data_IF_666965797506
#
_entry.id   IF_666965797506
#
_cell.length_a   1.000
_cell.length_b   1.000
_cell.length_c   1.000
_cell.angle_alpha   90.00
_cell.angle_beta   90.00
_cell.angle_gamma   90.00
#
_symmetry.space_group_name_H-M   'P 1'
#
loop_
_entity.id
_entity.type
_entity.pdbx_description
1 polymer ?
#
# COMPACT_ATOMS: atom_id res chain seq x y z
N UNK A 1 28.16 15.01 51.00
CA UNK A 1 27.74 16.60 50.45
C UNK A 1 27.54 16.12 48.81
N UNK A 2 26.21 16.02 48.44
CA UNK A 2 25.77 15.24 47.33
C UNK A 2 25.74 17.21 46.26
N UNK A 3 26.59 17.16 45.37
CA UNK A 3 26.34 18.79 44.27
C UNK A 3 25.86 18.04 43.63
N UNK A 4 24.69 18.95 42.72
CA UNK A 4 23.61 18.55 41.56
C UNK A 4 24.34 18.15 40.94
N UNK A 5 24.80 17.32 40.12
CA UNK A 5 24.38 16.95 38.24
C UNK A 5 23.46 17.19 38.03
N UNK A 6 23.45 18.70 37.50
CA UNK A 6 22.54 20.11 36.59
C UNK A 6 22.85 18.71 35.38
N UNK A 7 21.86 17.99 34.94
CA UNK A 7 22.01 17.52 33.79
C UNK A 7 21.24 18.13 32.44
N UNK A 8 22.14 18.89 31.81
CA UNK A 8 21.81 19.99 31.17
C UNK A 8 20.79 18.65 29.55
N UNK A 9 19.79 18.69 29.54
CA UNK A 9 19.11 17.89 28.55
C UNK A 9 19.16 18.92 27.14
N UNK A 10 19.81 18.45 26.37
CA UNK A 10 19.94 19.24 25.05
C UNK A 10 18.40 19.04 24.32
N UNK A 11 18.25 20.68 24.13
CA UNK A 11 16.87 21.21 23.36
C UNK A 11 17.14 20.32 21.92
N UNK A 12 15.81 19.29 21.80
CA UNK A 12 15.54 18.51 20.91
C UNK A 12 15.16 19.38 19.68
N UNK A 13 15.93 19.78 18.75
CA UNK A 13 15.00 20.70 17.93
C UNK A 13 14.33 20.42 16.79
N UNK A 14 13.45 21.71 17.08
CA UNK A 14 12.02 21.26 15.70
C UNK A 14 11.96 20.54 14.95
N UNK A 15 12.78 20.36 14.36
CA UNK A 15 12.74 19.34 13.08
C UNK A 15 12.51 17.96 13.27
N UNK A 16 12.74 17.90 14.59
CA UNK A 16 12.70 16.19 14.70
C UNK A 16 11.25 15.99 14.68
N UNK A 17 10.58 16.92 15.03
CA UNK A 17 9.06 17.20 15.34
C UNK A 17 8.61 16.48 13.66
N UNK A 18 8.99 17.49 12.88
CA UNK A 18 8.81 17.80 11.77
C UNK A 18 8.66 16.64 10.73
N UNK A 19 10.20 16.19 10.71
CA UNK A 19 10.39 14.64 10.02
C UNK A 19 9.47 13.55 10.90
N UNK A 20 9.15 13.45 11.78
CA UNK A 20 8.43 12.55 12.63
C UNK A 20 7.04 12.62 12.26
N UNK A 21 6.47 14.18 12.11
CA UNK A 21 5.09 14.01 11.61
C UNK A 21 5.03 13.88 10.28
N UNK A 22 5.75 14.14 9.32
CA UNK A 22 5.84 14.21 7.92
C UNK A 22 6.07 12.14 7.67
N UNK A 23 7.06 11.56 8.52
CA UNK A 23 6.81 9.80 8.48
C UNK A 23 5.77 9.46 8.69
N UNK A 24 4.93 9.78 9.98
CA UNK A 24 3.60 9.70 10.16
C UNK A 24 2.85 9.43 9.22
N UNK A 25 2.30 10.86 8.73
CA UNK A 25 1.48 10.98 7.60
C UNK A 25 1.70 10.23 5.98
N UNK A 26 3.22 10.27 5.88
CA UNK A 26 4.03 9.51 4.58
C UNK A 26 3.37 7.73 5.04
N UNK A 27 3.76 7.54 6.26
CA UNK A 27 3.30 5.86 6.57
C UNK A 27 1.54 6.01 6.11
N UNK A 28 0.98 6.40 6.85
CA UNK A 28 -0.55 6.55 6.83
C UNK A 28 -1.39 6.46 5.56
N UNK A 29 -0.89 6.91 4.45
CA UNK A 29 -0.83 6.94 3.07
C UNK A 29 -0.25 5.86 2.07
N UNK A 30 1.32 5.50 2.22
CA UNK A 30 1.70 4.90 1.70
C UNK A 30 1.43 3.27 2.28
N UNK A 31 1.23 3.05 3.32
CA UNK A 31 0.84 1.42 3.72
C UNK A 31 -0.33 1.03 3.11
N UNK A 32 -1.69 1.72 3.24
CA UNK A 32 -2.69 1.18 2.42
C UNK A 32 -2.13 0.74 0.80
N UNK A 33 -1.60 1.44 0.43
CA UNK A 33 -1.17 1.73 -1.13
C UNK A 33 -0.51 0.16 -1.37
N UNK A 34 0.23 -0.10 -0.45
CA UNK A 34 1.30 -1.20 -0.78
C UNK A 34 -0.11 -2.54 -0.64
N UNK A 35 -0.65 -2.23 0.31
CA UNK A 35 -1.55 -3.20 0.75
C UNK A 35 -2.40 -3.44 -0.68
N UNK A 36 -2.90 -2.48 -0.69
CA UNK A 36 -3.65 -2.85 -2.53
C UNK A 36 -2.83 -3.20 -3.35
N UNK A 37 -1.58 -2.54 -3.62
CA UNK A 37 -0.87 -3.76 -4.46
C UNK A 37 -0.52 -5.27 -4.69
N UNK A 38 -0.36 -5.45 -3.03
CA UNK A 38 -0.08 -6.84 -3.05
C UNK A 38 -1.59 -7.85 -3.06
N UNK A 39 -2.58 -7.12 -2.81
CA UNK A 39 -3.89 -7.88 -3.23
C UNK A 39 -4.18 -7.90 -4.41
N UNK A 40 -4.09 -6.55 -5.18
CA UNK A 40 -4.48 -6.68 -6.74
C UNK A 40 -3.13 -8.02 -7.40
N UNK A 41 -2.19 -7.94 -7.09
CA UNK A 41 -1.10 -8.73 -7.67
C UNK A 41 -0.79 -10.46 -7.30
N UNK A 42 -2.13 -10.76 -5.72
CA UNK A 42 -2.38 -11.24 -5.63
C UNK A 42 -4.03 -12.41 -6.49
N UNK A 43 -4.42 -11.41 -6.78
CA UNK A 43 -5.58 -11.68 -7.64
C UNK A 43 -5.56 -11.86 -8.53
N UNK A 44 -4.37 -11.20 -9.82
CA UNK A 44 -4.11 -11.22 -11.05
C UNK A 44 -3.52 -12.54 -10.82
N UNK A 45 -2.34 -13.19 -9.83
CA UNK A 45 -1.29 -14.50 -10.06
C UNK A 45 -2.81 -15.66 -9.56
N UNK A 46 -3.26 -15.74 -8.92
CA UNK A 46 -4.69 -16.31 -8.43
C UNK A 46 -5.46 -16.99 -9.96
N UNK A 47 -5.79 -15.35 -10.79
CA UNK A 47 -6.69 -15.49 -12.47
C UNK A 47 -5.90 -16.32 -13.07
N UNK A 48 -4.15 -16.20 -13.06
CA UNK A 48 -3.20 -16.51 -13.93
C UNK A 48 -3.32 -17.91 -13.82
N UNK A 49 -3.18 -18.71 -13.01
CA UNK A 49 -2.93 -19.75 -12.46
C UNK A 49 -4.88 -20.87 -12.69
N UNK A 50 -5.70 -20.10 -12.85
CA UNK A 50 -7.09 -20.46 -12.60
C UNK A 50 -7.12 -20.56 -15.03
N UNK A 51 -6.82 -20.03 -15.14
CA UNK A 51 -6.26 -19.78 -17.29
C UNK A 51 -5.37 -21.31 -17.55
N UNK A 52 -4.17 -21.04 -16.67
CA UNK A 52 -3.31 -21.94 -17.06
C UNK A 52 -4.03 -23.29 -16.48
N UNK A 53 -4.90 -23.80 -15.40
CA UNK A 53 -5.30 -24.70 -15.56
C UNK A 53 -6.35 -24.88 -16.60
N UNK A 54 -7.08 -24.26 -16.90
CA UNK A 54 -8.10 -24.19 -18.01
C UNK A 54 -7.45 -25.10 -19.35
N UNK A 55 -6.47 -24.25 -19.30
CA UNK A 55 -5.97 -24.76 -21.06
C UNK A 55 -4.77 -26.05 -20.39
N UNK A 56 -4.74 -26.63 -19.41
CA UNK A 56 -3.94 -27.69 -19.42
C UNK A 56 -5.22 -28.99 -19.99
N UNK A 57 -6.58 -28.51 -19.22
CA UNK A 57 -7.71 -29.45 -19.29
C UNK A 57 -7.90 -29.38 -20.59
N UNK A 58 -8.36 -28.06 -21.20
CA UNK A 58 -8.58 -27.95 -23.07
C UNK A 58 -7.49 -29.28 -23.39
N UNK A 59 -6.37 -28.54 -23.56
CA UNK A 59 -4.92 -29.32 -24.15
C UNK A 59 -4.98 -31.14 -24.01
N UNK A 60 -5.55 -31.66 -22.47
CA UNK A 60 -5.29 -33.08 -22.67
C UNK A 60 -6.54 -33.53 -22.70
N UNK A 61 -7.92 -33.20 -22.90
CA UNK A 61 -9.15 -32.94 -23.50
C UNK A 61 -8.65 -33.17 -25.40
N UNK A 62 -8.43 -32.12 -25.88
CA UNK A 62 -8.14 -31.85 -27.24
C UNK A 62 -6.98 -33.52 -28.02
N UNK A 63 -6.36 -34.19 -26.54
CA UNK A 63 -5.08 -35.00 -27.02
C UNK A 63 -6.08 -35.80 -26.96
N UNK A 64 -6.82 -35.86 -26.03
CA UNK A 64 -7.63 -37.43 -26.38
C UNK A 64 -8.45 -37.59 -26.96
N UNK A 65 -9.62 -36.69 -27.22
CA UNK A 65 -10.38 -36.41 -28.86
C UNK A 65 -9.36 -37.12 -30.55
N UNK A 66 -8.15 -36.53 -30.49
CA UNK A 66 -7.53 -36.78 -31.13
C UNK A 66 -7.04 -38.41 -31.21
N UNK A 67 -6.89 -38.56 -29.90
CA UNK A 67 -6.76 -40.30 -30.28
C UNK A 67 -7.77 -41.25 -30.23
N UNK A 68 -9.39 -40.73 -29.83
CA UNK A 68 -10.19 -41.52 -30.45
C UNK A 68 -10.21 -40.97 -31.67
N UNK A 69 -10.26 -40.28 -32.17
CA UNK A 69 -10.12 -39.85 -34.01
C UNK A 69 -8.84 -41.14 -34.50
N UNK A 70 -8.09 -41.10 -33.66
CA UNK A 70 -7.02 -41.93 -34.85
C UNK A 70 -7.35 -43.86 -34.56
N UNK A 71 -8.59 -44.36 -33.68
CA UNK A 71 -9.20 -45.12 -33.34
C UNK A 71 -7.97 -45.77 -32.58
N UNK A 72 -7.54 -45.36 -31.15
CA UNK A 72 -6.41 -45.88 -30.56
C UNK A 72 -7.39 -47.03 -29.63
N UNK A 73 -7.07 -48.36 -29.87
CA UNK A 73 -7.66 -49.37 -29.66
C UNK A 73 -7.81 -49.21 -28.23
N UNK A 74 -6.27 -48.67 -27.19
CA UNK A 74 -6.55 -48.92 -25.37
C UNK A 74 -7.60 -47.79 -24.87
N UNK A 75 -7.83 -46.83 -25.77
CA UNK A 75 -8.30 -45.19 -25.35
C UNK A 75 -10.28 -45.99 -25.62
N UNK A 76 -10.43 -46.60 -26.67
CA UNK A 76 -11.91 -46.96 -27.16
C UNK A 76 -11.90 -48.07 -26.05
N UNK A 77 -11.28 -49.24 -25.94
CA UNK A 77 -11.58 -50.14 -25.05
C UNK A 77 -11.79 -49.58 -23.17
N UNK A 78 -10.65 -48.57 -23.04
CA UNK A 78 -11.22 -48.02 -22.01
C UNK A 78 -12.30 -47.13 -21.58
N UNK A 79 -12.95 -46.48 -22.86
CA UNK A 79 -14.14 -45.97 -22.77
C UNK A 79 -14.97 -46.45 -22.68
N UNK A 80 -15.07 -47.94 -23.78
CA UNK A 80 -16.02 -48.90 -23.53
C UNK A 80 -16.64 -49.60 -22.02
N UNK A 81 -15.34 -49.59 -20.82
CA UNK A 81 -15.41 -49.78 -20.06
C UNK A 81 -16.04 -49.16 -19.20
N UNK A 82 -15.29 -47.60 -19.09
CA UNK A 82 -15.68 -46.43 -18.48
C UNK A 82 -17.70 -46.50 -18.57
N UNK A 83 -18.05 -46.19 -20.06
CA UNK A 83 -19.38 -45.61 -20.21
C UNK A 83 -20.30 -46.63 -20.56
N UNK A 84 -19.62 -47.29 -20.68
CA UNK A 84 -20.75 -48.58 -21.56
C UNK A 84 -21.20 -49.46 -20.25
N UNK A 85 -20.25 -49.87 -19.37
CA UNK A 85 -20.40 -50.68 -18.89
C UNK A 85 -20.52 -51.95 -18.88
N UNK A 86 -20.32 -52.55 -20.12
CA UNK A 86 -20.07 -53.73 -20.66
C UNK A 86 -19.41 -54.56 -20.79
N UNK A 87 -18.80 -54.65 -19.19
CA UNK A 87 -17.84 -55.62 -18.88
C UNK A 87 -18.75 -56.18 -18.04
N UNK A 88 -19.85 -56.30 -17.77
CA UNK A 88 -20.77 -57.42 -16.31
C UNK A 88 -21.27 -58.36 -17.04
N UNK A 89 -22.15 -58.26 -17.79
CA UNK A 89 -23.09 -59.10 -18.65
C UNK A 89 -22.38 -60.69 -18.51
N UNK A 90 -21.23 -60.66 -18.40
CA UNK A 90 -20.95 -62.02 -18.68
C UNK A 90 -20.06 -62.80 -17.58
N UNK A 91 -19.80 -62.84 -16.46
CA UNK A 91 -19.16 -63.07 -15.07
C UNK A 91 -19.95 -63.89 -14.60
N UNK A 92 -20.23 -65.60 -14.51
CA UNK A 92 -20.45 -66.07 -13.61
C UNK A 92 -19.25 -66.73 -12.75
N UNK A 93 -18.13 -66.76 -13.31
CA UNK A 93 -16.98 -66.95 -12.81
C UNK A 93 -16.05 -65.99 -13.03
N UNK A 94 -15.77 -65.48 -11.84
CA UNK A 94 -14.22 -64.95 -11.72
C UNK A 94 -13.82 -64.44 -10.44
N UNK A 95 -12.70 -65.14 -9.97
CA UNK A 95 -12.24 -64.89 -8.65
C UNK A 95 -12.22 -63.46 -8.04
N UNK A 96 -12.33 -63.07 -6.82
CA UNK A 96 -12.71 -61.50 -6.12
C UNK A 96 -10.59 -61.35 -6.21
N UNK A 97 -10.86 -60.45 -7.73
CA UNK A 97 -9.53 -59.79 -7.79
C UNK A 97 -9.54 -58.45 -6.62
N UNK A 98 -8.13 -58.35 -6.56
CA UNK A 98 -7.95 -57.31 -5.48
C UNK A 98 -8.26 -55.72 -5.89
N UNK A 99 -9.26 -54.90 -5.40
CA UNK A 99 -9.79 -53.48 -5.14
C UNK A 99 -9.15 -52.96 -6.64
N UNK A 100 -9.88 -53.22 -7.47
CA UNK A 100 -9.63 -52.16 -8.84
C UNK A 100 -10.56 -51.21 -8.55
N UNK A 101 -9.77 -50.11 -8.49
CA UNK A 101 -10.48 -48.84 -8.15
C UNK A 101 -11.12 -48.26 -9.34
N UNK A 102 -12.46 -48.42 -9.63
CA UNK A 102 -13.16 -47.91 -10.80
C UNK A 102 -12.98 -46.41 -11.17
N UNK A 103 -11.13 -46.07 -11.16
CA UNK A 103 -11.51 -44.56 -11.17
C UNK A 103 -11.64 -44.39 -12.76
N UNK A 104 -12.82 -43.18 -12.45
CA UNK A 104 -13.63 -42.64 -13.58
C UNK A 104 -12.21 -41.97 -14.35
N UNK A 105 -12.26 -42.32 -15.46
CA UNK A 105 -11.02 -41.76 -16.97
C UNK A 105 -10.74 -40.53 -16.44
N UNK A 106 -11.98 -40.47 -16.12
CA UNK A 106 -11.74 -38.39 -16.06
C UNK A 106 -11.25 -38.13 -14.99
N UNK A 107 -11.00 -38.32 -13.86
CA UNK A 107 -10.17 -38.24 -12.63
C UNK A 107 -8.71 -38.46 -13.15
N UNK A 108 -8.32 -39.25 -13.83
CA UNK A 108 -7.11 -39.73 -15.30
C UNK A 108 -6.41 -38.20 -16.22
N UNK A 109 -7.51 -38.02 -16.46
CA UNK A 109 -7.76 -36.33 -17.64
C UNK A 109 -7.68 -35.73 -17.01
N UNK A 110 -8.45 -35.21 -15.90
CA UNK A 110 -8.41 -34.33 -15.21
C UNK A 110 -7.14 -33.92 -14.56
N UNK A 111 -6.42 -32.24 -14.85
CA UNK A 111 -5.26 -32.15 -13.94
C UNK A 111 -5.80 -31.87 -12.40
N UNK A 112 -4.83 -31.90 -11.78
CA UNK A 112 -5.01 -31.84 -10.33
C UNK A 112 -5.39 -30.39 -10.00
N UNK A 113 -6.18 -30.35 -9.17
CA UNK A 113 -7.22 -29.21 -8.89
C UNK A 113 -6.07 -27.91 -8.65
N UNK A 114 -5.54 -26.43 -9.09
CA UNK A 114 -4.91 -25.61 -8.87
C UNK A 114 -4.45 -25.49 -7.39
N UNK A 115 -3.47 -25.51 -7.15
CA UNK A 115 -3.18 -25.27 -5.56
C UNK A 115 -3.12 -23.48 -5.33
N UNK A 116 -4.36 -22.90 -4.76
CA UNK A 116 -4.11 -21.41 -4.72
C UNK A 116 -2.99 -20.79 -4.26
N UNK A 117 -2.18 -19.61 -4.71
CA UNK A 117 -1.56 -19.17 -4.27
C UNK A 117 -1.84 -18.58 -2.62
N UNK A 118 -0.51 -19.03 -1.84
CA UNK A 118 -0.98 -18.46 -0.49
C UNK A 118 -0.87 -17.14 -0.45
N UNK A 119 -1.91 -16.48 0.57
CA UNK A 119 -1.40 -15.15 0.55
C UNK A 119 -0.72 -15.20 1.65
N UNK A 120 0.61 -14.37 1.20
CA UNK A 120 1.22 -13.86 2.58
C UNK A 120 0.55 -13.02 2.86
N UNK A 121 -0.08 -12.28 4.07
CA UNK A 121 -0.86 -11.47 4.65
C UNK A 121 0.74 -11.10 6.05
N UNK A 122 1.37 -10.12 6.20
CA UNK A 122 2.32 -9.57 6.80
C UNK A 122 1.55 -8.93 8.17
N UNK A 123 0.82 -9.99 8.84
CA UNK A 123 0.02 -9.32 10.31
C UNK A 123 0.73 -7.98 11.04
N UNK A 124 0.92 -6.83 10.45
CA UNK A 124 1.57 -6.21 11.63
C UNK A 124 0.63 -4.73 12.27
N UNK A 125 0.77 -4.61 13.21
CA UNK A 125 0.36 -3.95 14.13
C UNK A 125 -0.14 -2.24 13.65
N UNK A 126 1.18 -2.03 13.14
CA UNK A 126 0.98 -0.73 12.39
C UNK A 126 0.17 -0.82 11.05
N UNK A 127 0.07 -2.01 10.41
CA UNK A 127 -0.92 -2.35 9.18
C UNK A 127 -2.56 -1.92 9.53
N UNK A 128 -2.95 -2.71 10.79
CA UNK A 128 -4.08 -2.84 11.59
C UNK A 128 -4.68 -1.30 11.87
N UNK A 129 -3.54 -0.49 12.34
CA UNK A 129 -4.01 1.09 12.64
C UNK A 129 -4.22 2.07 11.01
N UNK A 130 -2.92 1.59 10.47
CA UNK A 130 -3.13 2.51 9.05
C UNK A 130 -4.42 1.96 8.29
N UNK A 131 -4.89 0.93 8.10
CA UNK A 131 -6.07 0.27 7.75
C UNK A 131 -7.55 0.51 7.93
N UNK A 132 -7.60 0.47 9.47
CA UNK A 132 -8.85 1.06 10.54
C UNK A 132 -9.30 2.61 10.29
N UNK A 133 -10.16 2.89 9.72
CA UNK A 133 -10.64 4.21 9.30
C UNK A 133 -10.60 5.03 10.93
N UNK A 134 -11.00 4.76 11.76
CA UNK A 134 -10.46 5.32 13.41
C UNK A 134 -9.30 5.66 13.63
N UNK A 135 -8.31 4.87 13.53
CA UNK A 135 -7.04 4.90 13.04
C UNK A 135 -6.19 5.34 11.97
N UNK A 136 -6.60 5.37 11.17
CA UNK A 136 -6.38 6.18 10.10
C UNK A 136 -6.07 8.11 10.01
N UNK A 137 -7.78 8.35 10.91
CA UNK A 137 -7.65 9.87 10.78
C UNK A 137 -7.13 10.26 12.25
N UNK A 138 -6.66 9.32 13.77
CA UNK A 138 -5.77 9.76 14.76
C UNK A 138 -4.49 9.85 14.34
N UNK A 139 -3.58 8.80 13.05
CA UNK A 139 -2.17 9.12 12.71
C UNK A 139 -2.24 10.19 11.67
N UNK A 140 -3.23 10.62 10.81
CA UNK A 140 -3.16 12.08 10.36
C UNK A 140 -3.28 12.81 11.23
N UNK A 141 -4.16 13.15 12.40
CA UNK A 141 -4.81 14.43 13.24
C UNK A 141 -2.88 14.03 14.80
N UNK A 142 -2.31 13.00 14.65
CA UNK A 142 -1.17 13.50 15.21
C UNK A 142 -0.15 13.71 14.49
N UNK A 143 -0.03 13.21 13.70
CA UNK A 143 1.02 13.79 12.41
C UNK A 143 1.15 14.89 11.98
N UNK A 144 -0.15 15.45 11.81
CA UNK A 144 -0.33 17.16 11.77
C UNK A 144 -0.19 18.47 12.82
N UNK A 145 0.13 17.36 13.96
CA UNK A 145 0.42 18.37 15.34
C UNK A 145 1.50 18.71 15.43
N UNK A 146 2.40 17.16 15.04
CA UNK A 146 3.57 17.16 15.33
C UNK A 146 4.48 17.91 14.31
N UNK A 147 3.85 17.94 12.77
CA UNK A 147 4.58 18.89 11.72
C UNK A 147 4.04 20.49 12.66
N UNK A 148 2.96 20.83 13.11
CA UNK A 148 3.06 21.86 13.43
C UNK A 148 3.96 22.48 14.46
N UNK A 149 3.53 21.45 15.93
CA UNK A 149 4.74 21.34 16.95
C UNK A 149 6.21 22.05 16.15
N UNK A 150 6.33 21.09 15.21
CA UNK A 150 8.04 21.59 15.00
C UNK A 150 8.23 22.68 13.88
N UNK A 151 6.88 23.00 13.47
CA UNK A 151 7.01 24.62 12.33
C UNK A 151 7.08 25.74 13.42
N UNK A 152 6.51 25.37 14.32
CA UNK A 152 6.31 26.71 15.66
C UNK A 152 7.72 27.01 15.86
N UNK A 153 7.84 28.41 15.47
CA UNK A 153 9.23 29.29 15.68
C UNK A 153 9.64 28.89 17.50
N UNK A 154 11.06 29.21 17.56
CA UNK A 154 11.39 28.73 19.07
C UNK A 154 11.12 30.39 19.14
N UNK A 155 10.06 29.97 20.36
CA UNK A 155 9.87 31.35 20.89
C UNK A 155 10.95 31.77 22.07
N UNK A 156 11.63 32.62 20.97
CA UNK A 156 12.98 33.57 21.26
C UNK A 156 12.37 33.69 23.04
N UNK A 157 13.20 33.15 24.23
CA UNK A 157 13.35 33.77 25.08
C UNK A 157 13.35 35.43 25.10
N UNK A 158 12.06 36.17 25.55
CA UNK A 158 12.59 37.88 25.18
C UNK A 158 12.70 38.33 25.55
N UNK A 159 14.10 38.82 24.99
CA UNK A 159 15.58 39.06 25.27
C UNK A 159 15.11 39.94 26.01
N UNK A 160 15.52 39.92 27.57
CA UNK A 160 15.42 40.92 28.43
C UNK A 160 16.52 42.08 28.32
N UNK A 161 15.42 43.25 28.02
CA UNK A 161 16.27 44.90 26.87
C UNK A 161 16.13 45.07 28.62
N UNK A 162 17.18 44.63 29.41
CA UNK A 162 17.99 45.30 30.55
C UNK A 162 18.74 46.35 30.00
N UNK A 163 19.25 46.58 28.63
CA UNK A 163 20.31 47.65 28.13
C UNK A 163 19.45 48.59 27.55
N UNK A 164 19.01 49.60 27.50
CA UNK A 164 18.65 50.81 27.11
C UNK A 164 18.59 51.73 27.91
N UNK A 165 18.95 51.91 28.92
CA UNK A 165 20.02 52.86 30.14
C UNK A 165 20.95 53.94 29.58
N UNK A 166 20.61 54.09 27.49
CA UNK A 166 21.13 54.81 27.62
C UNK A 166 20.83 56.68 28.05
N UNK A 167 21.37 56.91 29.13
CA UNK A 167 21.68 58.13 29.29
C UNK A 167 21.52 58.71 28.08
N UNK A 168 20.32 59.83 27.95
CA UNK A 168 20.04 61.15 27.27
C UNK A 168 21.06 61.77 27.89
N UNK A 169 22.61 62.11 27.53
CA UNK A 169 23.11 63.22 27.88
C UNK A 169 23.15 63.73 25.94
N UNK A 170 22.51 64.92 26.22
CA UNK A 170 22.80 66.40 25.22
C UNK A 170 24.11 66.32 24.49
N UNK A 171 23.86 67.11 23.87
CA UNK A 171 24.70 67.36 22.60
C UNK A 171 24.68 66.60 21.53
N UNK A 172 24.14 66.95 20.63
CA UNK A 172 24.77 67.90 19.14
C UNK A 172 24.09 68.29 18.11
N UNK A 173 23.87 69.23 17.71
CA UNK A 173 23.58 70.10 16.18
C UNK A 173 22.23 69.48 15.51
N UNK A 174 21.83 70.21 15.35
CA UNK A 174 20.40 70.63 14.53
C UNK A 174 21.49 71.11 13.24
N UNK A 175 22.05 70.51 12.31
CA UNK A 175 22.24 70.69 10.95
C UNK A 175 20.91 70.62 9.71
N UNK A 176 20.01 71.65 9.85
CA UNK A 176 19.58 72.33 8.74
C UNK A 176 19.77 72.34 7.48
N UNK A 177 20.12 71.19 6.72
CA UNK A 177 19.48 71.39 5.18
C UNK A 177 18.97 69.96 4.12
N UNK A 178 18.48 70.14 3.33
CA UNK A 178 18.11 69.37 2.21
C UNK A 178 18.00 68.30 2.08
N UNK A 179 16.50 67.49 2.08
CA UNK A 179 16.02 67.01 1.18
C UNK A 179 14.37 67.34 0.86
N UNK A 180 14.48 67.38 -0.50
CA UNK A 180 13.17 67.58 -1.17
C UNK A 180 12.13 66.38 -1.07
N UNK A 181 10.86 66.78 -1.14
CA UNK A 181 9.74 65.73 -1.15
C UNK A 181 9.68 65.31 -3.15
N UNK A 182 10.21 64.99 -3.60
CA UNK A 182 9.67 64.26 -4.45
C UNK A 182 8.46 63.60 -4.82
N UNK A 183 7.44 64.39 -5.35
CA UNK A 183 6.21 63.51 -5.37
C UNK A 183 6.54 62.43 -6.27
N UNK A 184 6.02 61.20 -6.69
CA UNK A 184 5.61 60.50 -7.60
C UNK A 184 4.36 59.98 -7.16
N UNK A 185 3.22 60.92 -7.51
CA UNK A 185 2.23 59.90 -7.81
C UNK A 185 2.14 58.69 -9.36
N UNK A 186 1.95 57.84 -8.62
CA UNK A 186 0.95 56.68 -9.97
C UNK A 186 0.36 55.68 -9.33
N UNK A 187 -0.91 56.36 -9.36
CA UNK A 187 -2.24 55.37 -9.23
C UNK A 187 -1.93 54.44 -10.80
N UNK A 188 -2.30 53.28 -10.39
CA UNK A 188 -2.28 52.19 -11.10
C UNK A 188 -2.96 50.49 -10.75
N UNK A 189 -4.55 50.76 -10.13
CA UNK A 189 -5.45 50.74 -11.06
C UNK A 189 -4.86 48.94 -11.97
N UNK A 190 -5.37 47.62 -10.94
CA UNK A 190 -5.44 46.72 -11.70
C UNK A 190 -6.82 46.08 -11.52
N UNK A 191 -8.10 46.83 -11.60
CA UNK A 191 -9.43 46.16 -12.04
C UNK A 191 -9.01 44.53 -12.34
N UNK A 192 -10.08 43.92 -12.18
CA UNK A 192 -10.97 42.92 -12.33
C UNK A 192 -9.64 41.72 -13.83
N UNK A 193 -9.74 40.50 -13.84
CA UNK A 193 -9.88 39.82 -14.54
C UNK A 193 -10.70 38.49 -13.76
N UNK A 194 -12.10 38.65 -14.04
CA UNK A 194 -12.98 37.39 -14.07
C UNK A 194 -12.55 36.05 -15.08
N UNK A 195 -12.17 34.97 -14.95
CA UNK A 195 -12.13 33.70 -15.50
C UNK A 195 -12.93 32.85 -14.90
N UNK A 196 -14.57 32.63 -14.97
CA UNK A 196 -15.01 31.48 -15.23
C UNK A 196 -14.40 30.33 -16.00
N UNK A 197 -14.00 29.08 -15.87
CA UNK A 197 -14.15 28.39 -16.78
C UNK A 197 -14.85 27.15 -15.83
N UNK A 198 -16.19 26.58 -16.51
CA UNK A 198 -16.72 25.27 -16.81
C UNK A 198 -16.59 23.83 -15.81
#
# INVERSE_FOLDING_TARGET
MQGALARTIPWIPGWLFLLAGLGLVGAAILVPAEDRLLEATWRRDRAHAMVEHREQRLERYRTYLAAIERGDEAVVRSLARSQLNLVSLDREQAEPLPEQHDISIFERIEPAPPTPPKRRRADSKLLRWSTDETGRLWLIACGSVAILMGLLPPTRPAARREDEFIEETEDEETDDARFAPASVDDEDEWEEAEEEED
#
